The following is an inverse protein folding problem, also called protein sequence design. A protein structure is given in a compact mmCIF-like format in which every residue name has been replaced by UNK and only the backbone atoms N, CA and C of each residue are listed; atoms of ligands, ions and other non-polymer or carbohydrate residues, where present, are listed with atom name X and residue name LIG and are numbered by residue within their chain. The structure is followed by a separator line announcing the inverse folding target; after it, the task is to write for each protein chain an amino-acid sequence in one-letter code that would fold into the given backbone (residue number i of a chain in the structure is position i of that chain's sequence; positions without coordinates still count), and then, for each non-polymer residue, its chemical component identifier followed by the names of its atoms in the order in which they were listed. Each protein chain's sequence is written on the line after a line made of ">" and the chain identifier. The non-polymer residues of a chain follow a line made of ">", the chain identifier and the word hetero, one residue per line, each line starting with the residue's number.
data_IF_697886718340
#
_entry.id   IF_697886718340
#
_cell.length_a   1.000
_cell.length_b   1.000
_cell.length_c   1.000
_cell.angle_alpha   90.00
_cell.angle_beta   90.00
_cell.angle_gamma   90.00
#
_symmetry.space_group_name_H-M   'P 1'
#
loop_
_entity.id
_entity.type
_entity.pdbx_description
1 polymer ?
#
# COMPACT_ATOMS: atom_id res chain seq x y z
N UNK A 1 24.93 -34.37 -11.22
CA UNK A 1 24.57 -33.34 -10.01
C UNK A 1 25.31 -31.86 -10.10
N UNK A 2 25.21 -31.20 -10.73
CA UNK A 2 25.89 -29.99 -10.67
C UNK A 2 25.44 -29.32 -8.96
N UNK A 3 26.32 -28.26 -8.28
CA UNK A 3 26.01 -28.14 -7.64
C UNK A 3 24.63 -26.43 -7.22
N UNK A 4 24.61 -26.28 -8.75
CA UNK A 4 23.42 -25.82 -9.19
C UNK A 4 22.35 -26.72 -9.13
N UNK A 5 21.96 -27.47 -9.46
CA UNK A 5 21.28 -28.71 -9.07
C UNK A 5 20.57 -28.64 -7.86
N UNK A 6 21.40 -29.11 -6.92
CA UNK A 6 21.13 -29.33 -5.74
C UNK A 6 20.55 -28.11 -4.71
N UNK A 7 21.37 -26.73 -5.21
CA UNK A 7 20.80 -25.23 -4.97
C UNK A 7 19.20 -25.20 -5.44
N UNK A 8 19.40 -25.62 -6.78
CA UNK A 8 17.57 -25.38 -7.00
C UNK A 8 16.56 -26.20 -6.31
N UNK A 9 17.41 -27.87 -6.46
CA UNK A 9 16.43 -28.86 -5.69
C UNK A 9 16.07 -27.93 -3.94
N UNK A 10 16.68 -27.49 -3.13
CA UNK A 10 16.65 -26.89 -2.12
C UNK A 10 15.63 -25.59 -1.94
N UNK A 11 15.54 -24.98 -3.07
CA UNK A 11 15.33 -23.79 -3.16
C UNK A 11 13.78 -24.08 -3.82
N UNK A 12 13.34 -24.86 -4.17
CA UNK A 12 12.26 -25.86 -4.81
C UNK A 12 11.19 -26.40 -3.66
N UNK A 13 12.46 -27.15 -3.07
CA UNK A 13 11.63 -27.91 -1.48
C UNK A 13 11.19 -26.99 -0.26
N UNK A 14 11.91 -25.60 -0.57
CA UNK A 14 11.13 -24.62 0.91
C UNK A 14 9.50 -24.52 0.20
N UNK A 15 8.72 -24.32 1.71
CA UNK A 15 7.18 -24.56 1.70
C UNK A 15 6.99 -23.75 0.87
N UNK A 16 6.47 -23.69 -0.08
CA UNK A 16 5.62 -22.16 -0.63
C UNK A 16 4.79 -21.39 -0.02
N UNK A 17 5.07 -20.05 0.72
CA UNK A 17 4.33 -18.96 1.73
C UNK A 17 2.99 -19.31 0.99
N UNK A 18 1.50 -19.27 1.88
CA UNK A 18 -0.05 -19.61 1.40
C UNK A 18 -0.29 -18.18 2.25
N UNK A 19 -1.15 -17.58 1.28
CA UNK A 19 -2.01 -16.37 1.40
C UNK A 19 -2.97 -17.06 2.74
N UNK A 20 -2.58 -16.23 3.89
CA UNK A 20 -4.16 -16.42 5.18
C UNK A 20 -4.91 -15.29 4.75
N UNK A 21 -6.26 -15.40 4.32
CA UNK A 21 -7.61 -14.76 4.79
C UNK A 21 -7.79 -14.22 6.18
N UNK A 22 -7.69 -12.94 6.38
CA UNK A 22 -7.96 -12.57 7.64
C UNK A 22 -8.13 -10.76 7.50
N UNK A 23 -9.28 -10.75 6.60
CA UNK A 23 -9.15 -9.36 6.79
C UNK A 23 -9.61 -8.56 7.92
N UNK A 24 -9.40 -7.24 7.76
CA UNK A 24 -9.52 -6.60 9.55
C UNK A 24 -10.58 -6.18 9.47
N UNK A 25 -11.17 -5.91 10.66
CA UNK A 25 -12.24 -5.34 11.34
C UNK A 25 -12.65 -3.37 10.82
N UNK A 26 -13.21 -3.01 10.09
CA UNK A 26 -13.34 -0.89 9.84
C UNK A 26 -14.63 -1.40 10.72
N UNK A 27 -14.94 -1.28 11.51
CA UNK A 27 -16.54 -0.43 12.30
C UNK A 27 -16.30 0.83 12.26
N UNK A 28 -15.33 1.65 12.67
CA UNK A 28 -15.01 2.88 13.46
C UNK A 28 -13.97 3.92 12.46
N UNK A 29 -14.63 4.49 11.78
CA UNK A 29 -13.83 5.31 10.64
C UNK A 29 -13.63 6.93 10.87
N UNK A 30 -12.51 7.79 11.05
CA UNK A 30 -12.19 8.84 12.10
C UNK A 30 -11.90 9.85 10.57
N UNK A 31 -12.67 10.84 10.28
CA UNK A 31 -12.15 12.07 9.60
C UNK A 31 -11.42 12.62 10.61
N UNK A 32 -10.47 13.15 9.77
CA UNK A 32 -9.08 13.94 10.46
C UNK A 32 -8.74 15.49 9.39
N UNK A 33 -9.57 16.74 9.60
CA UNK A 33 -9.27 17.54 8.59
C UNK A 33 -9.23 18.77 9.44
N UNK A 34 -8.69 19.71 8.35
CA UNK A 34 -8.25 21.43 9.38
C UNK A 34 -9.61 22.38 8.64
N UNK A 35 -10.71 21.33 8.04
CA UNK A 35 -11.83 22.25 7.38
C UNK A 35 -12.59 23.25 8.80
N UNK A 36 -13.30 23.61 8.04
CA UNK A 36 -14.49 24.52 9.07
C UNK A 36 -16.02 23.15 9.15
N UNK A 37 -16.61 23.62 10.05
CA UNK A 37 -17.64 22.47 10.35
C UNK A 37 -18.71 22.25 9.19
N UNK A 38 -19.08 22.96 8.26
CA UNK A 38 -19.65 22.81 6.85
C UNK A 38 -19.26 21.96 5.78
N UNK A 39 -17.65 22.52 5.45
CA UNK A 39 -16.73 21.93 4.79
C UNK A 39 -16.32 20.44 5.99
N UNK A 40 -16.16 20.23 6.81
CA UNK A 40 -15.73 18.94 7.27
C UNK A 40 -16.85 17.95 6.77
N UNK A 41 -17.82 18.31 7.21
CA UNK A 41 -18.72 17.14 7.08
C UNK A 41 -19.36 16.93 5.68
N UNK A 42 -19.31 17.70 4.39
CA UNK A 42 -18.98 17.90 3.24
C UNK A 42 -17.69 17.39 3.03
N UNK A 43 -16.75 17.51 3.41
CA UNK A 43 -15.44 16.14 3.32
C UNK A 43 -15.48 14.52 3.80
N UNK A 44 -16.41 14.80 4.74
CA UNK A 44 -16.64 13.36 5.76
C UNK A 44 -17.75 12.55 4.80
N UNK A 45 -18.65 13.15 3.88
CA UNK A 45 -19.83 12.64 3.63
C UNK A 45 -18.81 12.12 2.03
N UNK A 46 -18.25 12.88 1.30
CA UNK A 46 -17.44 12.57 0.15
C UNK A 46 -16.14 11.29 0.55
N UNK A 47 -15.51 11.15 1.81
CA UNK A 47 -14.91 10.02 1.90
C UNK A 47 -15.74 8.55 2.47
N UNK A 48 -17.00 9.03 2.93
CA UNK A 48 -17.68 7.77 3.11
C UNK A 48 -18.55 7.68 1.88
N UNK A 49 -18.63 8.11 0.87
CA UNK A 49 -18.63 7.75 -0.28
C UNK A 49 -17.89 7.06 -0.71
N UNK A 50 -16.65 7.25 -0.93
CA UNK A 50 -15.40 6.99 -1.48
C UNK A 50 -15.48 5.01 -0.72
N UNK A 51 -15.09 5.45 0.18
CA UNK A 51 -15.07 4.02 1.32
C UNK A 51 -16.07 3.23 1.45
N UNK A 52 -17.17 3.16 0.56
CA UNK A 52 -18.67 2.55 0.56
C UNK A 52 -18.52 0.94 1.17
N UNK A 53 -17.36 0.05 0.84
CA UNK A 53 -17.36 -0.81 1.87
C UNK A 53 -17.19 -0.77 3.57
N UNK A 54 -16.63 0.42 3.92
CA UNK A 54 -17.20 0.60 5.41
C UNK A 54 -18.70 0.89 5.74
N UNK A 55 -19.28 -0.33 6.51
CA UNK A 55 -20.38 -0.30 6.94
C UNK A 55 -20.03 0.07 8.63
N UNK A 56 -19.86 1.20 9.06
CA UNK A 56 -19.66 1.40 10.62
C UNK A 56 -20.10 2.94 10.39
N UNK A 57 -19.69 3.26 12.19
CA UNK A 57 -19.37 4.50 12.55
C UNK A 57 -18.99 5.64 12.08
N UNK A 58 -19.20 6.63 12.03
CA UNK A 58 -17.91 7.71 11.62
C UNK A 58 -18.33 8.99 12.15
N UNK A 59 -17.16 9.24 12.02
CA UNK A 59 -16.79 10.62 13.40
C UNK A 59 -15.52 11.48 12.57
N UNK A 60 -15.66 12.42 13.06
CA UNK A 60 -14.84 13.61 12.37
C UNK A 60 -14.08 14.78 13.21
N UNK A 61 -12.76 15.10 13.02
CA UNK A 61 -12.25 16.03 13.97
C UNK A 61 -11.80 17.16 12.60
N UNK A 62 -12.29 18.36 13.29
CA UNK A 62 -12.13 19.40 12.04
C UNK A 62 -11.06 20.34 12.82
N UNK A 63 -10.95 21.53 12.36
CA UNK A 63 -10.04 22.77 12.76
C UNK A 63 -10.23 23.25 14.25
N UNK A 64 -11.75 23.14 14.81
CA UNK A 64 -11.79 23.51 15.80
C UNK A 64 -11.53 22.53 17.68
N UNK A 65 -11.11 21.46 16.75
CA UNK A 65 -11.03 20.17 17.86
C UNK A 65 -9.58 20.05 18.22
N UNK A 66 -8.71 20.44 16.89
CA UNK A 66 -7.22 20.40 17.80
C UNK A 66 -6.78 21.34 16.73
N UNK A 67 -5.14 21.70 17.38
CA UNK A 67 -4.32 22.73 16.54
C UNK A 67 -3.12 21.71 16.22
N UNK A 68 -2.29 21.34 17.50
CA UNK A 68 -1.21 20.61 17.62
C UNK A 68 -1.80 19.11 17.31
N UNK A 69 -0.29 18.54 16.88
CA UNK A 69 -0.09 17.42 16.73
C UNK A 69 -0.09 16.39 18.35
N UNK A 70 0.26 16.93 18.96
CA UNK A 70 -0.30 16.57 20.58
C UNK A 70 -1.75 16.53 21.19
N UNK A 71 -2.39 17.58 20.92
CA UNK A 71 -4.10 17.42 21.09
C UNK A 71 -4.64 16.65 19.90
N UNK A 72 -4.45 16.00 18.46
CA UNK A 72 -4.78 15.51 17.67
C UNK A 72 -4.62 14.08 18.09
N UNK A 73 -3.28 13.43 18.68
CA UNK A 73 -3.29 12.38 18.98
C UNK A 73 -4.04 11.96 20.26
N UNK A 74 -4.11 12.59 21.30
CA UNK A 74 -5.06 12.58 22.25
C UNK A 74 -6.58 12.25 21.86
N UNK A 75 -6.79 13.06 20.92
CA UNK A 75 -8.29 12.64 20.27
C UNK A 75 -8.26 11.20 19.44
N UNK A 76 -7.25 10.68 18.71
CA UNK A 76 -7.19 9.78 17.98
C UNK A 76 -7.28 8.77 19.29
N UNK A 77 -6.68 8.74 20.19
CA UNK A 77 -6.50 7.54 21.06
C UNK A 77 -7.86 7.38 22.18
N UNK A 78 -8.09 8.87 21.99
CA UNK A 78 -9.84 8.49 23.28
C UNK A 78 -10.67 8.06 21.97
N UNK A 79 -11.13 8.23 21.16
CA UNK A 79 -12.10 7.93 19.90
C UNK A 79 -11.62 6.35 19.65
N UNK A 80 -10.40 5.71 19.22
CA UNK A 80 -10.07 4.74 19.24
C UNK A 80 -10.78 3.85 18.04
N UNK A 81 -10.16 4.80 16.67
CA UNK A 81 -11.08 4.57 15.20
C UNK A 81 -10.16 2.98 14.63
N UNK A 82 -10.70 2.36 13.65
CA UNK A 82 -9.73 1.09 13.03
C UNK A 82 -9.64 1.73 11.45
N UNK A 83 -9.99 2.93 11.78
CA UNK A 83 -9.37 3.34 10.40
C UNK A 83 -8.72 5.18 10.09
N UNK A 84 -8.30 5.87 10.33
CA UNK A 84 -7.95 6.94 10.08
C UNK A 84 -8.01 7.67 8.91
N UNK A 85 -8.74 8.55 8.39
CA UNK A 85 -9.06 9.24 6.86
C UNK A 85 -8.67 10.94 7.25
N UNK A 86 -7.33 11.44 6.27
CA UNK A 86 -7.03 12.65 6.21
C UNK A 86 -6.22 12.57 4.96
N UNK A 87 -5.70 14.39 5.33
CA UNK A 87 -4.90 14.84 3.98
C UNK A 87 -3.66 15.30 4.08
N UNK A 88 -2.57 15.40 3.11
CA UNK A 88 -1.58 16.08 3.72
C UNK A 88 -1.53 17.29 3.72
N UNK A 89 -0.98 18.14 5.05
CA UNK A 89 -0.85 19.43 5.18
C UNK A 89 -1.56 19.81 6.10
N UNK A 90 -1.98 18.94 6.94
CA UNK A 90 -2.60 19.68 7.71
C UNK A 90 -2.58 21.11 8.68
N UNK A 91 -3.28 22.21 8.45
CA UNK A 91 -3.21 23.77 8.77
C UNK A 91 -2.09 24.29 8.13
N UNK A 92 -1.65 23.67 6.94
CA UNK A 92 -0.39 24.41 6.39
C UNK A 92 -0.70 24.51 5.13
N UNK A 93 -0.31 25.10 4.14
CA UNK A 93 -0.23 25.79 2.81
C UNK A 93 0.56 25.07 1.88
N UNK A 94 1.52 24.07 2.63
CA UNK A 94 2.71 23.02 2.18
C UNK A 94 2.40 21.76 1.20
N UNK A 95 0.64 21.94 1.15
CA UNK A 95 0.40 20.70 -0.05
C UNK A 95 0.68 21.02 -1.37
N UNK A 96 0.87 22.04 -1.62
CA UNK A 96 1.16 22.69 -3.25
C UNK A 96 2.15 22.00 -3.54
N UNK A 97 3.31 22.24 -2.69
CA UNK A 97 4.93 21.13 -3.04
C UNK A 97 4.65 19.80 -2.59
N UNK A 98 5.75 19.23 -3.25
CA UNK A 98 6.04 17.42 -3.57
C UNK A 98 6.92 17.61 -2.59
N UNK A 99 7.01 17.70 -1.28
CA UNK A 99 8.42 17.47 -0.75
C UNK A 99 8.41 16.68 0.60
N UNK A 100 7.04 16.53 1.56
CA UNK A 100 6.74 15.94 2.35
C UNK A 100 5.02 15.54 2.53
N UNK A 101 4.56 15.03 3.80
CA UNK A 101 3.50 14.40 4.02
C UNK A 101 2.63 15.42 4.92
N UNK A 102 3.86 16.37 5.95
CA UNK A 102 3.36 16.88 6.81
C UNK A 102 3.28 16.91 8.13
N UNK A 103 3.32 17.35 9.69
CA UNK A 103 3.92 17.01 10.65
C UNK A 103 2.54 16.32 11.18
N UNK A 104 1.62 16.24 11.42
CA UNK A 104 0.45 16.03 11.55
C UNK A 104 0.59 14.37 10.77
N UNK A 105 0.17 13.82 9.58
CA UNK A 105 0.41 12.92 8.77
C UNK A 105 1.77 12.34 9.25
N UNK A 106 2.72 12.79 9.14
CA UNK A 106 3.77 12.09 9.38
C UNK A 106 3.76 11.38 10.98
N UNK A 107 3.01 11.97 11.89
CA UNK A 107 3.06 11.63 13.08
C UNK A 107 2.10 10.21 13.41
N UNK A 108 1.02 10.44 12.59
CA UNK A 108 -0.05 9.92 12.78
C UNK A 108 -0.28 8.53 12.16
N UNK A 109 1.04 8.29 11.01
CA UNK A 109 1.74 7.25 10.76
C UNK A 109 2.48 6.57 11.02
N UNK A 110 3.03 7.36 12.02
CA UNK A 110 4.76 6.91 12.73
C UNK A 110 4.17 6.10 14.49
N UNK A 111 3.01 6.81 14.76
CA UNK A 111 2.75 6.34 16.35
C UNK A 111 1.46 5.60 16.33
N UNK A 112 0.49 6.00 15.23
CA UNK A 112 -0.80 5.05 15.65
C UNK A 112 -1.12 3.68 15.26
N UNK A 113 -1.92 3.04 15.72
CA UNK A 113 -1.96 1.27 15.07
C UNK A 113 -2.93 1.43 13.98
N UNK A 114 -3.95 2.12 13.88
CA UNK A 114 -4.94 2.46 13.03
C UNK A 114 -4.54 2.52 11.53
N UNK A 115 -5.08 1.73 10.61
CA UNK A 115 -4.13 1.81 9.20
C UNK A 115 -5.15 4.13 8.93
N UNK A 116 -4.05 4.61 8.46
CA UNK A 116 -4.43 5.76 7.87
C UNK A 116 -5.07 6.34 6.05
N UNK A 117 -5.60 6.37 5.89
CA UNK A 117 -6.26 6.88 4.58
C UNK A 117 -5.54 8.23 4.00
N UNK A 118 -4.81 8.32 3.01
CA UNK A 118 -4.30 9.86 2.48
C UNK A 118 -5.21 10.21 1.60
N UNK A 119 -6.28 10.88 1.81
CA UNK A 119 -6.72 11.36 0.65
C UNK A 119 -5.93 12.78 -0.51
N UNK A 120 -6.59 13.03 -1.91
CA UNK A 120 -5.84 14.02 -2.32
C UNK A 120 -6.58 15.43 -1.36
N UNK A 121 -5.48 16.39 -1.20
CA UNK A 121 -6.13 17.80 -0.91
C UNK A 121 -7.02 18.26 -1.40
N UNK A 122 -8.60 18.41 -0.10
CA UNK A 122 -9.51 19.43 -0.57
C UNK A 122 -9.50 20.15 -2.07
N UNK A 123 -8.54 21.07 -2.57
CA UNK A 123 -8.15 22.00 -3.09
C UNK A 123 -7.29 21.82 -4.34
N UNK A 124 -7.25 20.59 -4.33
CA UNK A 124 -6.13 20.15 -5.15
C UNK A 124 -7.06 19.82 -6.55
N UNK A 125 -6.48 21.02 -7.88
CA UNK A 125 -6.70 20.75 -8.33
C UNK A 125 -6.70 19.37 -9.51
N UNK A 126 -6.68 19.34 -10.91
CA UNK A 126 -6.74 17.99 -11.63
C UNK A 126 -6.58 16.28 -10.90
N UNK A 127 -7.28 16.23 -9.24
CA UNK A 127 -7.82 14.80 -9.42
C UNK A 127 -8.48 14.01 -10.34
N UNK A 128 -8.30 12.97 -11.09
CA UNK A 128 -8.87 12.19 -11.54
C UNK A 128 -10.63 12.02 -10.77
N UNK A 129 -11.26 11.64 -11.71
CA UNK A 129 -12.67 11.72 -10.88
C UNK A 129 -12.83 10.10 -10.61
N UNK A 130 -12.17 9.44 -11.02
CA UNK A 130 -12.14 7.92 -10.92
C UNK A 130 -11.23 7.53 -9.89
N UNK A 131 -10.23 8.51 -9.26
CA UNK A 131 -9.19 8.33 -8.54
C UNK A 131 -10.06 8.67 -7.02
N UNK A 132 -11.30 9.37 -6.88
CA UNK A 132 -11.83 9.46 -5.43
C UNK A 132 -13.48 9.76 -5.74
N UNK A 133 -14.03 8.39 -6.92
CA UNK A 133 -15.20 8.30 -6.69
C UNK A 133 -15.37 6.77 -6.33
N UNK A 134 -14.73 5.96 -6.53
CA UNK A 134 -14.97 4.37 -5.84
C UNK A 134 -13.74 3.75 -5.82
N UNK A 135 -13.57 2.50 -5.10
CA UNK A 135 -12.64 1.72 -4.38
C UNK A 135 -12.80 0.54 -5.41
N UNK A 136 -13.04 0.79 -6.51
CA UNK A 136 -13.19 -0.56 -7.67
C UNK A 136 -11.93 -1.05 -8.21
N UNK A 137 -10.68 -0.51 -8.42
CA UNK A 137 -9.43 -0.24 -8.81
C UNK A 137 -8.46 -0.72 -7.63
N UNK A 138 -8.46 -1.20 -6.63
CA UNK A 138 -7.41 -1.16 -5.69
C UNK A 138 -6.01 -1.93 -5.91
N UNK A 139 -4.66 -1.22 -5.34
CA UNK A 139 -3.58 -1.95 -6.22
C UNK A 139 -2.89 -2.03 -4.29
N UNK A 140 -2.41 -3.32 -4.23
CA UNK A 140 -1.27 -3.46 -2.81
C UNK A 140 -0.19 -3.30 -3.17
N UNK A 141 0.81 -2.74 -2.79
CA UNK A 141 2.49 -2.64 -3.45
C UNK A 141 3.14 -2.69 -1.57
N UNK A 142 4.18 -3.26 -1.86
CA UNK A 142 5.33 -3.61 -0.82
C UNK A 142 7.00 -3.86 -1.57
N UNK A 143 8.03 -3.76 -1.14
CA UNK A 143 9.28 -4.30 -1.65
C UNK A 143 9.42 -5.62 -1.72
N UNK A 144 8.73 -6.22 -0.87
CA UNK A 144 8.31 -7.81 -0.78
C UNK A 144 6.97 -8.43 -0.37
N UNK A 145 6.60 -8.90 -1.75
CA UNK A 145 5.35 -8.86 -1.41
C UNK A 145 4.73 -10.29 -0.35
N UNK A 146 5.52 -11.07 -0.88
CA UNK A 146 5.26 -12.80 -0.19
C UNK A 146 5.49 -12.18 1.31
N UNK A 147 4.40 -13.14 1.39
CA UNK A 147 3.93 -13.25 3.08
C UNK A 147 3.19 -11.96 3.64
N UNK A 148 3.13 -11.10 2.82
CA UNK A 148 2.42 -9.77 3.40
C UNK A 148 0.83 -9.75 3.78
N UNK A 149 0.78 -10.64 4.32
CA UNK A 149 -0.97 -10.85 4.73
C UNK A 149 -1.72 -10.38 5.42
N UNK A 150 -0.76 -9.17 6.20
CA UNK A 150 -1.96 -7.75 6.35
C UNK A 150 -1.94 -7.07 5.39
N UNK A 151 -0.96 -6.53 4.42
CA UNK A 151 -1.27 -5.50 3.39
C UNK A 151 -2.27 -6.18 3.04
N UNK A 152 -2.61 -7.51 2.19
CA UNK A 152 -3.15 -8.30 0.95
C UNK A 152 -4.94 -8.02 1.50
N UNK A 153 -5.01 -8.66 2.90
CA UNK A 153 -5.93 -8.39 3.46
C UNK A 153 -6.58 -7.53 3.78
N UNK A 154 -5.78 -5.58 3.86
CA UNK A 154 -6.70 -4.61 3.71
C UNK A 154 -6.99 -4.16 2.92
N UNK A 155 -5.92 -4.21 1.98
CA UNK A 155 -6.58 -4.09 -0.05
C UNK A 155 -7.85 -4.99 -0.22
N UNK A 156 -8.38 -6.08 0.19
CA UNK A 156 -9.01 -6.85 -0.08
C UNK A 156 -10.20 -5.82 0.47
N UNK A 157 -10.29 -5.70 1.73
CA UNK A 157 -11.22 -5.53 2.72
C UNK A 157 -11.79 -4.22 1.50
N UNK A 158 -10.89 -3.04 1.60
CA UNK A 158 -11.44 -1.80 0.91
C UNK A 158 -11.52 -2.03 -1.12
N UNK A 159 -11.56 -2.89 -1.34
CA UNK A 159 -11.87 -2.97 -2.45
C UNK A 159 -13.43 -3.68 -2.72
N UNK A 160 -14.26 -2.64 -3.41
CA UNK A 160 -15.87 -3.38 -3.91
C UNK A 160 -15.88 -4.44 -4.75
N UNK A 161 -16.90 -4.93 -4.33
CA UNK A 161 -17.46 -6.11 -4.49
C UNK A 161 -17.88 -5.96 -6.19
N UNK A 162 -16.73 -7.16 -6.88
CA UNK A 162 -16.50 -6.93 -8.01
C UNK A 162 -15.86 -6.12 -8.64
N UNK A 163 -15.20 -5.41 -7.82
CA UNK A 163 -13.91 -4.86 -8.18
C UNK A 163 -12.77 -5.29 -8.52
N UNK A 164 -11.24 -4.29 -8.72
CA UNK A 164 -9.81 -5.09 -9.47
C UNK A 164 -9.00 -5.45 -8.10
N UNK A 165 -8.76 -6.32 -7.52
CA UNK A 165 -7.27 -6.03 -6.79
C UNK A 165 -6.10 -6.47 -7.65
N UNK A 166 -5.48 -5.60 -7.75
CA UNK A 166 -3.90 -5.46 -8.54
C UNK A 166 -2.75 -5.40 -6.71
N UNK A 167 -2.58 -6.77 -7.34
CA UNK A 167 -1.11 -7.16 -6.70
C UNK A 167 0.24 -7.39 -7.39
N UNK A 168 1.18 -6.40 -6.63
CA UNK A 168 1.92 -6.16 -7.60
C UNK A 168 3.66 -5.85 -6.49
N UNK A 169 4.30 -6.63 -7.34
CA UNK A 169 5.94 -6.56 -7.14
C UNK A 169 6.90 -6.46 -7.77
N UNK A 170 7.57 -5.72 -7.59
CA UNK A 170 8.73 -4.88 -8.73
C UNK A 170 10.08 -5.18 -7.76
N UNK A 171 10.87 -6.44 -8.53
CA UNK A 171 12.22 -6.32 -8.23
C UNK A 171 13.13 -5.39 -9.10
N UNK A 172 13.58 -4.84 -7.91
CA UNK A 172 14.98 -3.37 -8.15
C UNK A 172 16.19 -3.70 -9.04
N UNK A 173 15.99 -3.57 -10.23
CA UNK A 173 16.92 -3.56 -11.31
C UNK A 173 18.18 -3.30 -10.43
N UNK A 174 18.40 -2.19 -10.01
CA UNK A 174 19.74 -1.94 -9.00
C UNK A 174 20.32 -2.68 -7.95
N UNK A 175 19.17 -3.28 -7.57
CA UNK A 175 19.96 -3.99 -6.14
C UNK A 175 20.21 -5.43 -6.86
N UNK A 176 19.19 -5.84 -7.83
CA UNK A 176 19.79 -7.15 -8.71
C UNK A 176 20.92 -7.09 -9.45
N UNK A 177 21.12 -6.33 -10.29
CA UNK A 177 23.05 -6.14 -10.95
C UNK A 177 23.68 -6.03 -10.19
N UNK A 178 23.73 -5.26 -9.31
CA UNK A 178 24.71 -5.26 -7.64
C UNK A 178 24.92 -6.31 -6.97
N UNK A 179 24.11 -7.50 -6.89
CA UNK A 179 24.06 -8.59 -6.83
C UNK A 179 24.75 -9.37 -7.49
N UNK A 180 24.54 -9.25 -8.58
CA UNK A 180 25.01 -10.40 -9.87
C UNK A 180 26.96 -9.76 -10.29
N UNK A 181 26.65 -8.30 -10.09
CA UNK A 181 28.41 -8.21 -9.95
C UNK A 181 29.19 -8.71 -9.05
N UNK A 182 28.52 -9.05 -7.62
CA UNK A 182 29.68 -9.37 -6.55
C UNK A 182 29.16 -11.00 -6.93
N UNK A 183 28.32 -11.73 -7.84
CA UNK A 183 28.33 -13.26 -7.68
C UNK A 183 29.42 -13.49 -9.08
N UNK A 184 29.57 -12.36 -9.87
CA UNK A 184 30.58 -12.52 -11.47
C UNK A 184 32.06 -12.43 -10.80
N UNK A 185 32.18 -12.39 -9.26
CA UNK A 185 33.34 -12.44 -8.80
C UNK A 185 34.12 -13.61 -8.23
N UNK A 186 32.79 -14.36 -8.38
CA UNK A 186 33.18 -16.03 -7.40
C UNK A 186 33.40 -16.74 -8.67
N UNK A 187 34.61 -17.05 -8.83
CA UNK A 187 35.17 -17.95 -10.13
C UNK A 187 34.31 -19.72 -10.68
N UNK A 188 33.58 -19.80 -9.51
CA UNK A 188 32.77 -21.04 -9.27
C UNK A 188 31.66 -21.27 -9.64
N UNK A 189 31.39 -20.13 -10.08
CA UNK A 189 29.98 -19.78 -10.73
C UNK A 189 29.36 -18.91 -11.93
N UNK A 190 28.81 -19.63 -12.68
CA UNK A 190 28.31 -19.66 -13.83
C UNK A 190 27.72 -18.02 -13.79
N UNK A 191 27.83 -17.19 -14.07
CA UNK A 191 27.40 -15.80 -13.86
C UNK A 191 26.27 -15.82 -14.33
N UNK A 192 26.58 -16.63 -16.01
CA UNK A 192 25.01 -16.16 -16.89
C UNK A 192 23.96 -17.05 -16.11
N UNK A 193 24.09 -18.06 -15.58
CA UNK A 193 23.00 -19.30 -15.30
C UNK A 193 22.72 -18.96 -13.72
N UNK A 194 23.43 -18.83 -13.06
CA UNK A 194 23.02 -17.97 -11.69
C UNK A 194 21.87 -16.76 -12.08
N UNK A 195 22.24 -15.62 -12.78
CA UNK A 195 21.44 -14.68 -13.36
C UNK A 195 19.98 -15.22 -13.82
N UNK A 196 19.83 -16.08 -14.77
CA UNK A 196 18.65 -16.70 -15.24
C UNK A 196 17.90 -17.26 -13.72
N UNK A 197 18.74 -17.96 -13.40
CA UNK A 197 18.46 -18.96 -12.67
C UNK A 197 17.67 -18.14 -11.05
N UNK A 198 18.31 -16.68 -10.60
CA UNK A 198 17.86 -16.27 -9.33
C UNK A 198 17.05 -15.09 -9.98
N UNK A 199 17.06 -14.85 -10.98
CA UNK A 199 15.89 -13.60 -11.58
C UNK A 199 14.43 -14.37 -11.68
N UNK A 200 14.33 -15.70 -12.15
CA UNK A 200 13.56 -16.55 -12.31
C UNK A 200 12.85 -17.11 -11.13
N UNK A 201 13.61 -16.95 -9.62
CA UNK A 201 13.12 -17.11 -8.56
C UNK A 201 12.43 -15.80 -8.00
N UNK A 202 13.10 -15.09 -8.34
CA UNK A 202 12.63 -13.61 -7.60
C UNK A 202 11.52 -13.47 -7.92
N UNK A 203 10.96 -13.37 -9.17
CA UNK A 203 9.98 -13.32 -10.11
C UNK A 203 9.02 -14.46 -9.85
N UNK A 204 9.52 -15.73 -9.67
CA UNK A 204 8.53 -16.89 -9.29
C UNK A 204 7.92 -17.19 -7.67
N UNK A 205 8.69 -16.77 -6.81
CA UNK A 205 7.69 -16.67 -5.62
C UNK A 205 6.77 -15.60 -5.36
N UNK A 206 6.82 -14.37 -6.03
CA UNK A 206 5.84 -13.59 -5.73
C UNK A 206 4.45 -13.77 -6.32
N UNK A 207 4.77 -14.40 -8.04
CA UNK A 207 3.70 -15.42 -8.78
C UNK A 207 2.83 -16.41 -7.57
N UNK A 208 3.79 -17.36 -7.22
CA UNK A 208 2.90 -18.24 -6.35
C UNK A 208 2.15 -17.96 -5.52
N UNK A 209 2.71 -17.12 -4.77
CA UNK A 209 1.75 -16.41 -3.68
C UNK A 209 0.55 -14.95 -4.21
N UNK A 210 0.51 -14.52 -5.25
CA UNK A 210 -0.28 -14.27 -5.79
C UNK A 210 -1.24 -15.12 -6.37
N UNK A 211 -0.92 -16.26 -6.39
CA UNK A 211 -1.41 -17.47 -7.31
C UNK A 211 -2.70 -17.96 -6.07
N UNK A 212 -1.51 -18.26 -4.85
CA UNK A 212 -2.37 -18.12 -3.41
C UNK A 212 -3.52 -17.35 -3.08
N UNK A 213 -3.54 -16.30 -3.21
CA UNK A 213 -4.50 -15.03 -3.07
C UNK A 213 -5.37 -15.60 -3.71
N UNK A 214 -5.75 -15.78 -5.27
CA UNK A 214 -6.47 -15.71 -6.22
C UNK A 214 -7.46 -16.85 -5.72
N UNK A 215 -6.39 -18.03 -5.33
CA UNK A 215 -7.41 -19.65 -4.89
C UNK A 215 -8.28 -19.24 -3.92
N UNK A 216 -7.69 -18.65 -2.91
CA UNK A 216 -8.41 -18.24 -1.49
C UNK A 216 -9.51 -17.46 -1.46
N UNK A 217 -8.97 -16.77 -2.85
CA UNK A 217 -10.44 -15.05 -2.56
C UNK A 217 -11.23 -16.23 -3.35
N UNK A 218 -11.14 -16.95 -4.42
CA UNK A 218 -12.33 -17.60 -5.03
C UNK A 218 -12.88 -18.73 -4.26
N UNK A 219 -12.38 -19.70 -3.67
CA UNK A 219 -12.57 -20.13 -2.30
C UNK A 219 -14.02 -19.49 -1.58
N UNK A 220 -13.28 -18.48 -1.33
CA UNK A 220 -14.16 -17.59 -0.35
C UNK A 220 -15.57 -16.49 -0.59
N UNK A 221 -15.74 -16.77 -2.44
CA UNK A 221 -16.82 -16.12 -2.86
C UNK A 221 -16.41 -14.61 -3.01
N UNK A 222 -15.01 -13.85 -3.11
CA UNK A 222 -15.25 -12.57 -2.70
C UNK A 222 -16.03 -12.25 -4.07
N UNK A 223 -15.61 -12.37 -5.05
CA UNK A 223 -16.28 -11.49 -6.40
C UNK A 223 -15.20 -10.91 -6.86
N UNK A 224 -13.98 -10.84 -6.62
CA UNK A 224 -12.94 -9.89 -6.84
C UNK A 224 -12.22 -10.40 -7.79
N UNK A 225 -11.33 -9.90 -9.10
CA UNK A 225 -11.16 -9.65 -9.33
C UNK A 225 -9.26 -9.85 -9.62
N UNK A 226 -8.52 -10.88 -9.43
CA UNK A 226 -7.21 -10.41 -9.12
C UNK A 226 -6.52 -10.21 -10.23
N UNK A 227 -5.65 -9.39 -10.47
CA UNK A 227 -4.56 -8.71 -11.21
C UNK A 227 -3.43 -8.60 -10.78
N UNK A 228 -2.14 -9.73 -11.78
CA UNK A 228 -1.07 -9.92 -10.66
C UNK A 228 -0.12 -8.86 -11.93
N UNK A 229 0.67 -8.09 -11.14
CA UNK A 229 2.15 -7.40 -11.89
C UNK A 229 3.01 -7.90 -11.13
N UNK A 230 4.16 -8.53 -11.74
CA UNK A 230 5.60 -9.07 -11.62
C UNK A 230 6.30 -8.43 -12.73
N UNK A 231 7.15 -7.76 -12.50
CA UNK A 231 8.19 -7.48 -13.42
C UNK A 231 9.16 -6.80 -12.65
N UNK A 232 10.56 -6.75 -13.28
CA UNK A 232 11.46 -5.60 -12.94
C UNK A 232 11.92 -4.73 -13.44
N UNK A 233 12.11 -3.33 -12.79
CA UNK A 233 12.92 -2.60 -13.34
C UNK A 233 13.26 -1.38 -11.69
N UNK A 234 12.61 -0.08 -12.34
CA UNK A 234 12.69 0.78 -10.94
C UNK A 234 11.21 0.92 -10.37
N UNK A 235 11.33 0.46 -8.96
CA UNK A 235 9.98 0.55 -8.33
C UNK A 235 9.42 1.03 -8.37
N UNK A 236 9.69 3.01 -7.91
CA UNK A 236 8.71 4.16 -8.16
C UNK A 236 8.33 4.09 -9.67
N UNK A 237 9.25 3.90 -10.85
CA UNK A 237 8.50 4.36 -11.65
C UNK A 237 7.47 3.27 -12.25
N UNK A 238 7.35 2.12 -12.33
CA UNK A 238 6.75 1.35 -13.08
C UNK A 238 5.36 1.47 -11.41
N UNK A 239 5.64 1.01 -10.50
CA UNK A 239 4.68 1.65 -9.35
C UNK A 239 3.01 2.70 -9.90
N UNK A 240 4.11 3.90 -10.65
CA UNK A 240 3.82 5.04 -10.88
C UNK A 240 2.97 4.95 -12.42
N UNK A 241 2.99 4.21 -13.20
CA UNK A 241 3.37 3.40 -14.39
C UNK A 241 1.66 2.61 -14.30
N UNK A 242 1.77 1.36 -13.40
CA UNK A 242 0.80 0.70 -13.10
C UNK A 242 -0.51 1.37 -12.08
N UNK A 243 -0.31 2.53 -11.54
CA UNK A 243 -1.41 3.02 -11.33
C UNK A 243 -1.78 3.97 -12.22
N UNK A 244 -1.05 4.58 -13.59
CA UNK A 244 -1.74 5.25 -14.20
C UNK A 244 -2.26 4.33 -15.41
N UNK A 245 -1.60 3.42 -15.81
CA UNK A 245 -2.27 2.46 -17.09
C UNK A 245 -3.75 1.42 -16.35
N UNK A 246 -3.86 1.09 -15.06
CA UNK A 246 -5.25 1.14 -14.49
C UNK A 246 -5.79 1.35 -14.29
N UNK A 247 -5.94 2.95 -14.14
CA UNK A 247 -6.91 3.90 -13.19
C UNK A 247 -6.82 3.48 -11.90
N UNK A 248 -5.72 3.32 -11.30
CA UNK A 248 -6.12 2.51 -9.59
C UNK A 248 -6.43 3.58 -8.93
N UNK A 249 -7.34 3.83 -8.14
CA UNK A 249 -8.58 4.12 -7.28
C UNK A 249 -7.96 4.21 -5.83
N UNK A 250 -7.53 3.44 -4.98
CA UNK A 250 -6.53 3.56 -4.25
C UNK A 250 -5.05 2.42 -4.27
N UNK A 251 -3.82 2.88 -3.51
CA UNK A 251 -2.97 2.03 -3.67
C UNK A 251 -2.58 2.02 -2.08
N UNK A 252 -2.80 0.36 -1.84
CA UNK A 252 -2.56 -0.05 0.03
C UNK A 252 -0.72 -0.10 -0.05
N UNK A 253 -0.34 0.97 1.12
CA UNK A 253 1.13 0.40 1.11
C UNK A 253 1.45 -0.18 2.59
N UNK A 254 2.27 -0.82 2.40
CA UNK A 254 2.97 -1.02 4.07
C UNK A 254 4.13 0.40 4.81
N UNK A 255 3.47 0.98 5.79
CA UNK A 255 4.22 1.78 6.65
C UNK A 255 5.60 1.05 6.83
N UNK A 256 5.75 0.10 7.52
CA UNK A 256 7.11 0.02 8.55
C UNK A 256 7.30 -1.76 8.39
N UNK A 257 8.34 -1.96 8.30
CA UNK A 257 8.96 -3.45 8.39
C UNK A 257 8.47 -3.84 10.07
N UNK A 258 8.69 -5.24 10.14
CA UNK A 258 8.67 -5.88 11.67
C UNK A 258 9.22 -5.20 12.66
N UNK A 259 10.69 -4.84 12.22
CA UNK A 259 11.81 -4.12 12.91
C UNK A 259 12.10 -2.15 12.53
N UNK A 260 11.25 -1.72 11.83
CA UNK A 260 11.53 -0.50 11.51
C UNK A 260 10.00 0.41 12.25
N UNK A 261 10.93 1.47 12.79
CA UNK A 261 9.99 2.63 13.52
C UNK A 261 9.88 3.68 12.38
N UNK A 262 10.29 3.83 11.00
CA UNK A 262 10.09 4.69 10.37
C UNK A 262 9.65 4.02 9.40
N UNK A 263 8.66 4.90 8.15
CA UNK A 263 8.06 4.67 7.13
C UNK A 263 9.24 3.86 6.35
N UNK A 264 8.95 2.96 5.01
CA UNK A 264 9.79 2.34 4.42
C UNK A 264 10.15 3.43 3.00
N UNK A 265 11.31 3.59 2.26
CA UNK A 265 11.44 4.46 1.56
C UNK A 265 10.48 4.37 0.27
N UNK A 266 10.51 3.34 -0.23
CA UNK A 266 9.85 2.78 -1.19
C UNK A 266 7.96 3.67 -1.06
N UNK A 267 7.11 3.62 0.56
CA UNK A 267 6.54 3.90 0.63
C UNK A 267 6.28 5.26 0.84
N UNK A 268 7.38 5.95 1.51
CA UNK A 268 7.62 7.33 1.66
C UNK A 268 7.23 7.54 0.44
N UNK A 269 8.28 7.37 -0.45
CA UNK A 269 8.58 7.55 -1.92
C UNK A 269 7.36 8.22 -2.79
N UNK A 270 5.86 7.29 -2.74
CA UNK A 270 5.30 7.37 -3.17
C UNK A 270 4.30 7.76 -2.51
N UNK A 271 3.81 8.44 -1.11
CA UNK A 271 3.09 8.50 -0.69
C UNK A 271 3.72 10.40 -0.82
N UNK A 272 4.80 10.56 -1.15
CA UNK A 272 5.18 12.00 -1.55
C UNK A 272 5.03 12.38 -2.94
N UNK A 273 4.62 11.19 -3.76
CA UNK A 273 4.84 11.61 -4.77
C UNK A 273 2.84 11.47 -5.67
N UNK A 274 2.20 10.56 -5.09
CA UNK A 274 0.94 10.09 -5.40
C UNK A 274 -0.25 10.85 -5.09
N UNK A 275 0.17 11.89 -5.38
CA UNK A 275 -0.64 13.47 -4.65
C UNK A 275 -2.13 13.12 -4.96
N UNK A 276 -2.57 12.61 -6.26
CA UNK A 276 -3.92 12.56 -6.97
C UNK A 276 -4.70 11.09 -6.73
N UNK A 277 -4.21 10.27 -6.49
CA UNK A 277 -4.59 9.15 -5.60
C UNK A 277 -4.86 8.95 -4.76
N UNK A 278 -5.57 8.45 -3.73
CA UNK A 278 -6.02 7.76 -2.90
C UNK A 278 -4.74 6.81 -1.92
N UNK A 279 -4.51 6.89 -0.74
CA UNK A 279 -3.25 6.25 -0.31
C UNK A 279 -4.07 5.27 1.30
N UNK A 280 -3.51 4.46 1.13
CA UNK A 280 -3.78 3.24 2.42
C UNK A 280 -2.53 2.83 3.02
N UNK A 281 -2.04 3.72 4.53
CA UNK A 281 -0.99 2.79 4.83
C UNK A 281 -0.97 2.15 5.89
N UNK A 282 -0.89 0.93 5.88
CA UNK A 282 -0.98 -0.08 7.39
C UNK A 282 0.14 -0.78 8.11
#
# INVERSE_FOLDING_TARGET
>A
MSSVDQFASVFNAASKTIFQYKPPSMAKALVVTDLKSEAANKYMENAKAFFSSIDGSWDTLSSENFKTVRELLDLVENKNPDLIITYRHLHSEAWQWPHSLGEHLDVLIQVTEPPVAIMPHPDREGVPEHAVKTTDSVMAVNDHLVGEDRLVNHAICMTEAGGSLHLTHIEDDSVFNRYMEVIGKIPEIDTDIARETIQAQLLGEPSDYIDSCEAVLNDKRTNLKVIKHITHGHPLEEYRKVVAENKISLVVLQAHDKNQLAMNATAYSLAVELRTTPLLIV
#
